data_IF_424434207433
#
_entry.id   IF_424434207433
#
_cell.length_a   1.000
_cell.length_b   1.000
_cell.length_c   1.000
_cell.angle_alpha   90.00
_cell.angle_beta   90.00
_cell.angle_gamma   90.00
#
_symmetry.space_group_name_H-M   'P 1'
#
loop_
_entity.id
_entity.type
_entity.pdbx_description
1 polymer ?
#
# COMPACT_ATOMS: atom_id res chain seq x y z
N UNK A 1 31.69 19.83 -16.42
CA UNK A 1 31.47 19.64 -15.57
C UNK A 1 29.66 20.01 -15.41
N UNK A 2 28.68 19.63 -15.93
CA UNK A 2 27.75 19.68 -17.00
C UNK A 2 26.27 19.98 -15.93
N UNK A 3 25.97 21.05 -16.42
CA UNK A 3 24.10 21.08 -15.98
C UNK A 3 23.22 20.35 -16.43
N UNK A 4 23.84 18.71 -16.80
CA UNK A 4 22.93 17.79 -17.26
C UNK A 4 23.07 16.68 -16.25
N UNK A 5 24.10 16.72 -15.42
CA UNK A 5 24.26 15.74 -14.18
C UNK A 5 23.98 16.55 -13.02
N UNK A 6 23.03 17.56 -12.87
CA UNK A 6 22.28 18.42 -12.20
C UNK A 6 21.21 17.60 -12.69
N UNK A 7 20.63 17.84 -13.71
CA UNK A 7 18.96 17.90 -13.65
C UNK A 7 18.53 15.80 -13.66
N UNK A 8 19.71 15.29 -14.06
CA UNK A 8 19.58 14.00 -14.01
C UNK A 8 18.84 13.69 -12.22
N UNK A 9 20.70 14.05 -11.26
CA UNK A 9 20.16 13.57 -10.10
C UNK A 9 18.75 14.54 -9.43
N UNK A 10 18.60 15.77 -10.13
CA UNK A 10 16.84 16.52 -9.23
C UNK A 10 16.08 15.27 -10.14
N UNK A 11 15.51 14.94 -11.03
CA UNK A 11 14.86 14.00 -11.67
C UNK A 11 15.00 12.21 -10.92
N UNK A 12 16.00 12.26 -10.66
CA UNK A 12 16.29 10.52 -9.46
C UNK A 12 15.91 11.14 -8.48
N UNK A 13 16.46 11.92 -7.89
CA UNK A 13 15.42 12.40 -6.61
C UNK A 13 13.79 12.67 -6.34
N UNK A 14 13.28 12.82 -7.29
CA UNK A 14 11.76 12.87 -7.42
C UNK A 14 11.21 11.48 -7.61
N UNK A 15 11.80 10.84 -8.65
CA UNK A 15 11.58 9.51 -9.10
C UNK A 15 11.77 8.47 -7.96
N UNK A 16 12.77 8.20 -6.43
CA UNK A 16 12.60 7.89 -5.47
C UNK A 16 11.36 8.41 -4.38
N UNK A 17 11.41 9.92 -4.60
CA UNK A 17 10.13 10.70 -3.84
C UNK A 17 8.75 10.37 -4.09
N UNK A 18 8.58 9.91 -5.14
CA UNK A 18 7.28 9.41 -6.21
C UNK A 18 7.29 7.56 -5.83
N UNK A 19 8.43 6.91 -5.70
CA UNK A 19 8.25 5.84 -5.19
C UNK A 19 7.84 5.60 -3.97
N UNK A 20 8.46 6.55 -3.07
CA UNK A 20 8.05 6.47 -1.59
C UNK A 20 6.81 7.10 -1.38
N UNK A 21 5.86 6.96 -2.20
CA UNK A 21 4.24 8.01 -2.36
C UNK A 21 3.47 7.00 -2.74
N UNK A 22 3.60 5.95 -3.41
CA UNK A 22 2.98 4.42 -3.41
C UNK A 22 3.20 3.56 -1.90
N UNK A 23 3.12 4.36 -1.05
CA UNK A 23 3.97 4.03 -0.01
C UNK A 23 3.53 2.77 1.09
N UNK A 24 2.06 2.84 0.64
CA UNK A 24 1.47 1.54 1.76
C UNK A 24 0.71 0.42 0.68
N UNK A 25 1.21 -0.81 1.00
CA UNK A 25 0.86 -1.90 0.05
C UNK A 25 -0.53 -2.39 0.23
N UNK A 26 -1.20 -1.77 1.39
CA UNK A 26 -2.97 -2.01 2.13
C UNK A 26 -3.60 -0.97 1.67
N UNK A 27 -3.29 0.22 1.42
CA UNK A 27 -4.13 1.42 0.38
C UNK A 27 -4.54 0.68 -1.04
N UNK A 28 -3.60 0.61 -1.54
CA UNK A 28 -3.42 0.17 -3.22
C UNK A 28 -4.55 -1.41 -3.41
N UNK A 29 -4.27 -1.99 -2.43
CA UNK A 29 -4.84 -3.79 -2.45
C UNK A 29 -6.62 -2.89 -2.17
N UNK A 30 -6.95 -2.37 -0.95
CA UNK A 30 -8.15 -1.86 -0.69
C UNK A 30 -9.17 -1.36 -1.76
N UNK A 31 -8.61 -0.11 -2.19
CA UNK A 31 -8.45 0.67 -3.58
C UNK A 31 -9.08 -0.48 -4.51
N UNK A 32 -8.16 -1.45 -5.23
CA UNK A 32 -8.61 -2.36 -5.81
C UNK A 32 -9.58 -3.87 -5.34
N UNK A 33 -9.69 -3.35 -4.27
CA UNK A 33 -11.10 -4.63 -3.54
C UNK A 33 -12.31 -4.03 -3.74
N UNK A 34 -12.10 -2.40 -3.76
CA UNK A 34 -13.75 -2.14 -4.17
C UNK A 34 -13.65 -1.76 -5.39
N UNK A 35 -12.78 -1.52 -5.99
CA UNK A 35 -13.00 -1.95 -7.75
C UNK A 35 -13.42 -2.35 -8.41
N UNK A 36 -12.99 -4.14 -7.63
CA UNK A 36 -13.63 -5.38 -7.97
C UNK A 36 -15.22 -5.63 -7.43
N UNK A 37 -15.66 -5.21 -6.20
CA UNK A 37 -17.33 -5.03 -5.82
C UNK A 37 -17.45 -4.22 -6.53
N UNK A 38 -17.17 -2.66 -7.17
CA UNK A 38 -17.94 -2.28 -8.04
C UNK A 38 -17.98 -3.01 -9.55
N UNK A 39 -17.09 -3.65 -10.04
CA UNK A 39 -17.35 -4.44 -11.06
C UNK A 39 -18.68 -5.50 -11.15
N UNK A 40 -18.61 -6.17 -9.41
CA UNK A 40 -19.19 -7.25 -9.41
C UNK A 40 -20.83 -6.90 -9.40
N UNK A 41 -20.58 -5.92 -8.96
CA UNK A 41 -21.94 -5.12 -8.76
C UNK A 41 -22.56 -4.56 -10.05
N UNK A 42 -21.87 -4.29 -11.17
CA UNK A 42 -21.94 -3.82 -12.44
C UNK A 42 -22.60 -5.06 -13.02
N UNK A 43 -22.02 -6.00 -12.64
CA UNK A 43 -21.99 -7.48 -13.65
C UNK A 43 -23.58 -7.80 -13.25
N UNK A 44 -23.85 -8.09 -11.68
CA UNK A 44 -25.29 -8.20 -11.52
C UNK A 44 -26.32 -7.13 -11.74
N UNK A 45 -26.39 -6.25 -12.11
CA UNK A 45 -26.85 -4.62 -13.05
C UNK A 45 -27.30 -5.57 -13.62
N UNK A 46 -26.05 -5.79 -14.96
CA UNK A 46 -25.88 -5.93 -16.26
C UNK A 46 -27.10 -7.94 -16.80
N UNK A 47 -27.39 -8.51 -15.45
CA UNK A 47 -27.79 -9.70 -15.00
C UNK A 47 -29.38 -9.33 -15.42
N UNK A 48 -29.74 -8.49 -14.31
CA UNK A 48 -31.08 -8.29 -13.80
C UNK A 48 -31.35 -7.21 -15.15
N UNK A 49 -30.95 -6.56 -16.02
CA UNK A 49 -31.26 -5.68 -16.64
C UNK A 49 -31.82 -6.38 -18.40
N UNK A 50 -30.69 -7.63 -18.64
CA UNK A 50 -31.04 -8.83 -19.51
C UNK A 50 -31.93 -9.47 -18.91
N UNK A 51 -32.25 -10.00 -17.48
CA UNK A 51 -33.61 -10.62 -17.21
C UNK A 51 -34.69 -9.50 -17.43
N UNK A 52 -35.27 -8.94 -17.41
CA UNK A 52 -35.84 -7.65 -17.35
C UNK A 52 -36.31 -7.40 -19.01
N UNK A 53 -35.40 -7.54 -19.59
CA UNK A 53 -35.58 -7.63 -21.25
C UNK A 53 -35.91 -8.92 -21.67
N UNK A 54 -35.76 -9.89 -21.20
CA UNK A 54 -35.96 -11.44 -22.04
C UNK A 54 -37.57 -11.11 -20.82
N UNK A 55 -37.93 -11.37 -19.56
CA UNK A 55 -39.41 -10.85 -19.19
C UNK A 55 -40.30 -10.01 -20.01
N UNK A 56 -39.64 -8.65 -20.44
CA UNK A 56 -40.49 -8.02 -20.91
C UNK A 56 -41.14 -9.02 -22.53
N UNK A 57 -40.31 -9.35 -22.91
CA UNK A 57 -40.56 -10.20 -23.85
C UNK A 57 -40.97 -11.28 -24.45
N UNK A 58 -40.69 -12.07 -23.00
CA UNK A 58 -42.01 -13.51 -23.06
C UNK A 58 -43.60 -12.59 -22.60
N UNK A 59 -43.52 -11.61 -22.14
CA UNK A 59 -44.76 -10.77 -21.74
C UNK A 59 -45.33 -10.63 -23.05
N UNK A 60 -44.95 -10.16 -24.23
CA UNK A 60 -45.21 -9.56 -25.38
C UNK A 60 -45.79 -11.34 -26.33
N UNK A 61 -44.77 -11.80 -26.52
CA UNK A 61 -45.20 -13.48 -26.57
C UNK A 61 -46.21 -13.92 -26.10
N UNK A 62 -46.64 -13.67 -24.48
CA UNK A 62 -47.94 -13.99 -23.93
C UNK A 62 -49.17 -13.62 -24.33
N UNK A 63 -48.70 -12.57 -25.09
CA UNK A 63 -50.08 -11.67 -26.08
C UNK A 63 -50.22 -11.94 -26.93
N UNK A 64 -49.74 -12.42 -27.54
CA UNK A 64 -49.30 -12.70 -29.12
C UNK A 64 -49.92 -14.08 -29.00
N UNK A 65 -50.03 -15.01 -28.50
CA UNK A 65 -50.33 -16.38 -28.00
C UNK A 65 -51.81 -16.56 -27.78
N UNK A 66 -51.92 -15.58 -27.21
CA UNK A 66 -53.54 -15.64 -26.27
C UNK A 66 -54.63 -14.69 -28.12
N UNK A 67 -53.95 -14.26 -28.53
CA UNK A 67 -54.71 -13.33 -29.43
C UNK A 67 -54.65 -14.86 -30.79
N UNK A 68 -53.55 -15.62 -31.30
CA UNK A 68 -53.32 -16.73 -31.87
C UNK A 68 -54.39 -17.75 -31.62
N UNK A 69 -55.04 -18.15 -29.92
CA UNK A 69 -55.91 -18.65 -29.38
C UNK A 69 -56.85 -18.15 -30.16
N UNK A 70 -57.45 -17.08 -29.76
CA UNK A 70 -58.60 -16.27 -29.97
C UNK A 70 -58.81 -16.63 -31.46
N UNK A 71 -57.66 -16.34 -32.51
CA UNK A 71 -58.16 -16.30 -33.62
C UNK A 71 -58.66 -17.86 -34.40
N UNK A 72 -58.17 -18.76 -33.56
CA UNK A 72 -58.25 -20.76 -33.49
C UNK A 72 -59.81 -21.03 -33.45
N UNK A 73 -59.98 -20.11 -31.97
CA UNK A 73 -61.48 -20.31 -31.69
C UNK A 73 -62.35 -19.28 -32.87
N UNK A 74 -62.28 -18.35 -33.32
CA UNK A 74 -62.87 -17.99 -34.69
C UNK A 74 -63.17 -18.84 -35.88
N UNK A 75 -61.57 -18.89 -36.35
CA UNK A 75 -61.65 -20.28 -37.33
C UNK A 75 -62.63 -21.60 -37.04
N UNK A 76 -62.68 -21.78 -35.81
CA UNK A 76 -63.55 -22.88 -35.76
C UNK A 76 -65.10 -22.84 -35.82
N UNK A 77 -65.47 -21.80 -35.23
CA UNK A 77 -66.49 -21.25 -34.92
C UNK A 77 -67.00 -20.64 -36.45
N UNK A 78 -66.39 -19.83 -37.51
CA UNK A 78 -66.70 -19.74 -38.53
C UNK A 78 -66.74 -21.09 -39.36
N UNK A 79 -66.40 -21.78 -39.58
CA UNK A 79 -66.09 -23.19 -39.79
C UNK A 79 -67.51 -24.06 -39.74
N UNK A 80 -67.65 -24.21 -38.37
CA UNK A 80 -69.17 -24.58 -37.73
C UNK A 80 -70.21 -23.72 -38.72
N UNK A 81 -70.16 -22.57 -38.69
CA UNK A 81 -71.27 -21.80 -39.06
C UNK A 81 -71.12 -22.02 -40.53
N UNK A 82 -70.47 -22.52 -41.29
CA UNK A 82 -70.19 -22.59 -42.97
C UNK A 82 -69.85 -21.58 -43.78
N UNK A 83 -69.11 -20.31 -42.85
CA UNK A 83 -68.36 -19.57 -43.13
C UNK A 83 -66.65 -19.29 -43.56
N UNK A 84 -66.59 -20.31 -44.55
CA UNK A 84 -64.99 -20.72 -44.81
C UNK A 84 -64.35 -19.98 -45.12
N UNK A 85 -64.90 -18.70 -45.84
CA UNK A 85 -63.99 -17.31 -45.85
C UNK A 85 -63.54 -16.71 -44.96
N UNK A 86 -64.87 -16.40 -43.52
CA UNK A 86 -64.37 -16.21 -42.50
C UNK A 86 -63.40 -16.81 -41.84
N UNK A 87 -63.48 -18.29 -41.95
CA UNK A 87 -61.96 -19.46 -40.82
C UNK A 87 -60.86 -18.99 -42.18
N UNK A 88 -60.76 -18.93 -43.03
CA UNK A 88 -59.92 -18.59 -43.98
C UNK A 88 -58.93 -17.31 -43.43
N UNK A 89 -59.62 -16.44 -42.93
CA UNK A 89 -59.15 -15.06 -42.74
C UNK A 89 -58.73 -14.88 -41.75
N UNK A 90 -59.48 -15.91 -40.72
CA UNK A 90 -58.87 -15.93 -39.42
C UNK A 90 -57.55 -16.73 -39.42
N UNK A 91 -57.19 -17.91 -39.93
CA UNK A 91 -56.43 -18.32 -40.42
C UNK A 91 -55.10 -17.95 -40.81
N UNK A 92 -55.65 -17.13 -41.57
CA UNK A 92 -54.07 -15.81 -42.54
C UNK A 92 -54.14 -15.26 -41.61
N UNK A 93 -54.79 -14.43 -40.61
CA UNK A 93 -54.49 -13.48 -39.49
C UNK A 93 -53.67 -14.44 -38.39
N UNK A 94 -53.83 -16.04 -38.19
CA UNK A 94 -52.84 -16.24 -37.19
C UNK A 94 -52.09 -16.73 -37.46
N UNK A 95 -51.56 -17.14 -39.13
CA UNK A 95 -50.11 -17.41 -39.60
C UNK A 95 -49.63 -16.41 -39.34
N UNK A 96 -49.70 -15.19 -39.25
CA UNK A 96 -49.38 -13.74 -39.24
C UNK A 96 -48.81 -13.68 -38.02
N UNK A 97 -49.40 -13.73 -37.15
CA UNK A 97 -49.08 -13.89 -35.41
C UNK A 97 -48.11 -15.09 -34.78
N UNK A 98 -48.68 -16.28 -35.70
CA UNK A 98 -47.37 -17.10 -35.70
C UNK A 98 -46.42 -17.16 -35.83
N UNK A 99 -45.84 -16.20 -36.80
CA UNK A 99 -44.85 -15.99 -37.34
C UNK A 99 -43.71 -14.85 -36.71
N UNK A 100 -44.73 -13.92 -36.26
CA UNK A 100 -44.20 -13.17 -35.21
C UNK A 100 -43.61 -13.77 -33.85
N UNK A 101 -44.61 -14.79 -33.38
CA UNK A 101 -43.74 -15.48 -31.68
C UNK A 101 -42.96 -16.16 -31.95
N UNK A 102 -42.96 -16.97 -33.06
CA UNK A 102 -41.85 -17.61 -33.28
C UNK A 102 -40.36 -16.40 -33.70
N UNK A 103 -40.65 -15.43 -34.03
CA UNK A 103 -39.29 -14.35 -34.04
C UNK A 103 -39.17 -14.02 -32.55
N UNK A 104 -39.94 -14.03 -31.79
CA UNK A 104 -39.74 -13.84 -30.32
C UNK A 104 -39.22 -15.00 -29.58
N UNK A 105 -39.12 -15.98 -30.01
CA UNK A 105 -38.92 -17.37 -29.56
C UNK A 105 -37.19 -17.07 -29.76
N UNK A 106 -36.65 -17.10 -30.75
CA UNK A 106 -35.73 -17.06 -31.68
C UNK A 106 -34.96 -15.56 -30.31
N UNK A 107 -35.47 -14.32 -30.05
CA UNK A 107 -34.66 -13.92 -29.38
C UNK A 107 -35.04 -13.72 -27.67
N UNK A 108 -35.72 -14.49 -27.31
CA UNK A 108 -35.91 -15.28 -25.93
C UNK A 108 -34.93 -16.03 -25.63
N UNK A 109 -34.69 -17.12 -26.83
CA UNK A 109 -33.52 -17.85 -26.88
C UNK A 109 -31.98 -17.28 -26.45
N UNK A 110 -32.06 -16.49 -27.29
CA UNK A 110 -30.36 -15.18 -27.79
C UNK A 110 -30.39 -14.75 -26.35
N UNK A 111 -31.59 -14.16 -25.69
CA UNK A 111 -31.50 -13.51 -24.53
C UNK A 111 -31.31 -14.59 -23.25
N UNK A 112 -31.93 -15.88 -23.04
CA UNK A 112 -31.48 -16.38 -22.22
C UNK A 112 -29.91 -16.87 -22.23
N UNK A 113 -29.31 -17.26 -23.32
CA UNK A 113 -28.01 -17.57 -23.84
C UNK A 113 -27.04 -16.26 -23.06
N UNK A 114 -27.34 -15.44 -23.32
CA UNK A 114 -26.71 -14.10 -22.38
C UNK A 114 -26.80 -14.08 -21.07
N UNK A 115 -28.14 -14.30 -20.49
CA UNK A 115 -28.27 -13.98 -19.36
C UNK A 115 -27.18 -15.19 -18.46
N UNK A 116 -27.30 -16.62 -18.91
CA UNK A 116 -26.56 -17.59 -19.02
C UNK A 116 -25.36 -17.35 -18.59
N UNK A 117 -24.50 -16.50 -19.46
CA UNK A 117 -22.68 -15.87 -19.64
C UNK A 117 -22.69 -15.41 -18.70
N UNK A 118 -23.51 -14.11 -18.80
CA UNK A 118 -23.85 -12.92 -18.10
C UNK A 118 -23.48 -14.04 -15.85
N UNK A 119 -24.33 -14.66 -16.03
CA UNK A 119 -24.89 -15.52 -14.76
C UNK A 119 -23.01 -16.51 -13.97
N UNK A 120 -22.76 -17.17 -15.36
CA UNK A 120 -21.15 -17.85 -15.39
C UNK A 120 -20.16 -16.54 -15.19
N UNK A 121 -20.35 -15.77 -15.56
CA UNK A 121 -19.22 -14.52 -15.18
C UNK A 121 -18.98 -13.68 -13.93
N UNK A 122 -20.54 -13.44 -13.47
CA UNK A 122 -20.73 -12.81 -12.30
C UNK A 122 -20.55 -14.06 -11.04
N UNK A 123 -20.59 -15.44 -10.98
CA UNK A 123 -20.30 -16.45 -10.01
C UNK A 123 -18.67 -16.27 -10.58
N UNK A 124 -17.88 -16.17 -11.22
CA UNK A 124 -16.64 -16.40 -11.44
C UNK A 124 -15.98 -14.62 -11.25
N UNK A 125 -16.40 -13.71 -11.26
CA UNK A 125 -16.31 -12.77 -10.75
C UNK A 125 -16.09 -12.65 -8.95
N UNK A 126 -17.21 -13.15 -8.46
CA UNK A 126 -17.26 -13.23 -6.70
C UNK A 126 -16.35 -14.28 -6.31
N UNK A 127 -16.02 -15.61 -7.29
CA UNK A 127 -14.89 -16.05 -6.40
C UNK A 127 -13.96 -15.37 -6.48
N UNK A 128 -13.25 -14.72 -7.48
CA UNK A 128 -12.28 -14.11 -7.48
C UNK A 128 -12.32 -12.86 -6.64
N UNK A 129 -13.37 -11.95 -6.30
CA UNK A 129 -13.27 -10.95 -5.57
C UNK A 129 -13.06 -11.96 -4.22
N UNK A 130 -13.65 -12.83 -3.83
CA UNK A 130 -13.74 -13.10 -2.35
C UNK A 130 -12.06 -13.93 -1.95
N UNK A 131 -11.59 -14.94 -2.85
CA UNK A 131 -10.04 -14.86 -2.87
C UNK A 131 -8.91 -13.73 -2.82
N UNK A 132 -9.43 -12.47 -3.64
CA UNK A 132 -8.98 -11.24 -3.60
C UNK A 132 -8.67 -10.71 -2.13
N UNK A 133 -9.58 -10.90 -1.73
CA UNK A 133 -9.74 -10.15 0.02
C UNK A 133 -9.42 -11.03 0.96
N UNK A 134 -9.30 -12.27 0.61
CA UNK A 134 -8.40 -13.10 1.54
C UNK A 134 -6.75 -13.04 1.48
N UNK A 135 -6.29 -12.50 0.32
CA UNK A 135 -5.12 -12.20 0.34
C UNK A 135 -4.80 -10.66 0.22
N UNK A 136 -5.49 -10.53 0.16
CA UNK A 136 -5.14 -8.89 0.89
C UNK A 136 -5.45 -8.99 2.21
N UNK A 137 -6.17 -9.40 3.08
CA UNK A 137 -5.92 -9.38 4.76
C UNK A 137 -4.38 -10.21 4.83
N UNK A 138 -4.19 -11.23 4.61
CA UNK A 138 -2.95 -11.67 4.19
C UNK A 138 -1.46 -11.04 4.31
N UNK A 139 -1.50 -10.62 3.24
CA UNK A 139 -0.79 -9.30 2.76
C UNK A 139 -0.61 -8.21 3.82
N UNK A 140 -1.74 -7.87 4.41
CA UNK A 140 -1.94 -6.77 4.88
C UNK A 140 -1.48 -7.40 6.55
N UNK A 141 -1.81 -8.69 6.78
CA UNK A 141 -0.82 -8.45 7.81
C UNK A 141 0.86 -9.23 8.13
N UNK A 142 0.82 -9.17 7.18
CA UNK A 142 2.39 -10.04 6.82
C UNK A 142 3.30 -8.77 6.57
N UNK A 143 2.45 -7.56 6.16
CA UNK A 143 3.64 -6.26 6.12
C UNK A 143 3.72 -5.76 7.30
N UNK A 144 2.40 -5.57 7.96
CA UNK A 144 2.41 -5.21 9.11
C UNK A 144 3.23 -5.76 10.32
N UNK A 145 3.27 -7.24 10.14
CA UNK A 145 4.62 -8.23 11.18
C UNK A 145 6.10 -8.13 10.11
N UNK A 146 6.15 -7.34 9.38
CA UNK A 146 7.87 -6.68 8.98
C UNK A 146 7.84 -5.54 9.52
N UNK A 147 6.69 -4.54 9.45
CA UNK A 147 7.00 -3.31 10.05
C UNK A 147 7.13 -3.48 11.15
N UNK A 148 6.83 -4.02 11.93
CA UNK A 148 6.81 -4.72 13.80
C UNK A 148 8.73 -4.77 13.91
N UNK A 149 8.64 -5.63 13.11
CA UNK A 149 10.27 -6.28 12.69
C UNK A 149 11.22 -5.55 12.34
N UNK A 150 10.76 -4.58 11.41
CA UNK A 150 12.05 -3.38 11.32
C UNK A 150 11.85 -2.42 12.58
N UNK A 151 10.68 -2.14 13.18
CA UNK A 151 11.15 -1.12 14.31
C UNK A 151 11.64 -1.84 15.25
N UNK A 152 10.97 -2.95 16.02
CA UNK A 152 12.49 -3.84 16.76
C UNK A 152 13.94 -3.81 16.29
N UNK A 153 14.02 -3.92 15.70
CA UNK A 153 15.28 -4.65 15.49
C UNK A 153 16.17 -3.07 14.94
N UNK A 154 15.61 -1.62 14.60
CA UNK A 154 15.69 -0.64 14.65
C UNK A 154 16.11 -0.11 16.06
N UNK A 155 15.06 -0.07 16.98
CA UNK A 155 14.96 0.16 18.14
C UNK A 155 16.20 -0.71 19.17
N UNK A 156 16.18 -1.76 18.95
CA UNK A 156 17.46 -2.96 19.28
C UNK A 156 19.14 -2.17 19.05
N UNK A 157 19.09 -2.19 17.77
CA UNK A 157 20.71 -1.38 17.15
C UNK A 157 20.59 0.05 17.23
N UNK A 158 19.51 0.80 18.11
CA UNK A 158 19.87 2.18 18.16
C UNK A 158 20.09 2.26 19.86
N UNK A 159 19.68 1.03 20.59
CA UNK A 159 19.78 0.86 21.98
C UNK A 159 21.55 0.61 22.00
N UNK A 160 22.16 -0.40 20.67
CA UNK A 160 23.36 -1.13 20.84
C UNK A 160 24.55 -0.04 20.58
N UNK A 161 23.82 1.02 19.83
CA UNK A 161 24.82 1.98 19.64
C UNK A 161 25.13 2.90 20.80
N UNK A 162 24.23 2.95 21.71
CA UNK A 162 23.88 4.20 22.61
C UNK A 162 24.40 3.32 24.04
N UNK A 163 24.10 2.33 24.07
CA UNK A 163 25.05 1.09 25.07
C UNK A 163 26.72 0.96 24.57
N UNK A 164 26.96 0.61 23.46
CA UNK A 164 28.35 1.26 22.68
C UNK A 164 28.83 2.11 23.78
N UNK A 165 28.32 3.22 23.26
CA UNK A 165 29.51 4.67 23.46
C UNK A 165 29.05 4.85 24.98
N UNK A 166 28.33 4.28 25.98
CA UNK A 166 28.53 4.16 27.53
C UNK A 166 29.07 3.26 27.98
N UNK A 167 29.45 1.92 27.40
CA UNK A 167 30.29 1.59 27.68
C UNK A 167 31.64 1.94 27.31
N UNK A 168 32.50 2.65 26.52
CA UNK A 168 33.31 3.31 26.21
C UNK A 168 34.07 4.69 27.33
N UNK A 169 32.65 4.92 27.78
CA UNK A 169 32.63 6.32 28.60
C UNK A 169 33.60 5.78 30.03
N UNK A 170 32.49 4.58 30.32
CA UNK A 170 32.37 3.58 31.79
C UNK A 170 34.47 3.54 31.71
N UNK A 171 34.32 3.18 30.34
CA UNK A 171 36.06 1.92 30.58
C UNK A 171 37.19 3.86 30.49
N UNK A 172 37.02 4.85 29.99
CA UNK A 172 37.62 6.01 29.97
C UNK A 172 37.85 6.55 31.64
N UNK A 173 36.74 6.30 32.32
CA UNK A 173 36.58 6.91 33.70
C UNK A 173 36.99 6.21 34.30
N UNK A 174 37.09 4.49 34.14
CA UNK A 174 38.12 3.73 35.07
C UNK A 174 39.49 3.89 34.87
N UNK A 175 40.11 3.79 33.24
CA UNK A 175 41.26 4.20 33.27
C UNK A 175 41.67 5.84 33.49
N UNK A 176 40.88 6.69 33.82
CA UNK A 176 41.58 7.56 34.21
C UNK A 176 41.32 8.00 35.88
N UNK A 177 40.63 6.82 36.65
CA UNK A 177 40.68 6.65 38.16
C UNK A 177 41.82 6.01 38.46
N UNK A 178 42.16 4.26 37.77
CA UNK A 178 43.45 3.92 37.94
C UNK A 178 44.78 4.50 37.79
N UNK A 179 45.15 5.25 36.60
CA UNK A 179 46.09 6.29 36.41
C UNK A 179 45.89 7.23 37.28
N UNK A 180 44.88 7.59 38.11
CA UNK A 180 44.85 8.92 39.36
C UNK A 180 45.55 7.84 40.74
N UNK A 181 44.89 6.62 40.50
CA UNK A 181 45.51 5.79 42.03
C UNK A 181 47.00 5.51 41.77
N UNK A 182 47.53 5.19 40.62
CA UNK A 182 48.58 5.07 40.52
C UNK A 182 49.41 5.92 40.80
N UNK A 183 49.00 7.36 40.14
CA UNK A 183 49.84 8.85 40.35
C UNK A 183 49.72 8.89 41.93
N UNK A 184 48.55 8.65 43.00
CA UNK A 184 48.72 8.77 44.37
C UNK A 184 49.71 7.93 45.10
N UNK A 185 49.79 6.49 44.03
CA UNK A 185 50.70 5.43 45.35
C UNK A 185 52.29 6.04 44.68
N UNK A 186 52.57 6.28 43.82
CA UNK A 186 53.66 6.77 43.50
C UNK A 186 54.47 7.96 44.80
N UNK A 187 53.18 9.12 44.72
CA UNK A 187 53.29 10.12 45.17
C UNK A 187 53.44 9.72 46.81
N UNK A 188 52.84 9.02 47.17
CA UNK A 188 52.63 8.05 48.62
C UNK A 188 54.34 7.74 48.81
N UNK A 189 54.88 6.68 47.81
CA UNK A 189 56.22 6.44 47.98
C UNK A 189 57.18 7.25 47.79
N UNK A 190 57.14 8.34 47.10
CA UNK A 190 57.85 9.69 47.41
C UNK A 190 58.01 10.34 48.51
N UNK A 191 56.54 10.33 49.55
CA UNK A 191 56.72 10.47 50.77
C UNK A 191 57.27 9.79 51.83
N UNK A 192 57.22 8.62 51.41
CA UNK A 192 57.64 7.33 52.24
C UNK A 192 59.45 7.50 52.50
N UNK A 193 59.44 7.45 50.99
CA UNK A 193 61.05 7.31 50.78
C UNK A 193 62.03 8.38 50.81
N UNK A 194 61.25 9.28 51.66
CA UNK A 194 62.39 10.77 52.32
C UNK A 194 62.42 11.53 51.19
N UNK A 195 62.22 11.95 50.19
CA UNK A 195 62.36 12.69 49.02
C UNK A 195 61.52 14.39 48.68
N UNK A 196 60.44 13.87 49.52
CA UNK A 196 59.99 15.53 50.28
C UNK A 196 60.02 15.95 51.30
N UNK A 197 61.43 16.19 51.64
CA UNK A 197 61.84 17.14 53.20
C UNK A 197 62.62 18.16 52.24
N UNK A 198 62.72 18.70 51.56
CA UNK A 198 63.23 19.91 50.85
C UNK A 198 61.51 20.96 49.94
N UNK A 199 60.91 21.15 50.24
CA UNK A 199 60.22 22.53 49.42
C UNK A 199 60.17 23.27 50.45
N UNK A 200 61.44 24.04 51.04
CA UNK A 200 61.67 25.19 51.28
C UNK A 200 62.36 26.07 50.45
N UNK A 201 62.40 25.45 49.24
CA UNK A 201 62.74 26.31 47.82
C UNK A 201 61.70 26.58 47.10
N UNK A 202 60.51 27.38 47.23
CA UNK A 202 59.07 28.11 46.82
C UNK A 202 59.89 28.63 45.15
N UNK A 203 60.79 28.84 45.13
CA UNK A 203 61.23 29.91 44.07
C UNK A 203 61.12 30.05 42.17
N UNK A 204 61.98 28.15 42.15
CA UNK A 204 62.40 27.98 41.34
C UNK A 204 61.34 27.29 39.82
N UNK A 205 60.71 26.57 40.90
CA UNK A 205 59.43 25.86 40.13
C UNK A 205 58.28 26.90 39.39
N UNK A 206 58.17 27.39 40.48
CA UNK A 206 56.97 28.33 40.02
C UNK A 206 56.74 29.24 38.59
N UNK A 207 58.54 29.99 39.15
CA UNK A 207 59.02 30.31 37.84
C UNK A 207 59.16 29.90 36.17
N UNK A 208 59.16 28.40 36.44
CA UNK A 208 59.19 27.87 35.43
C UNK A 208 58.23 27.17 35.13
N UNK A 209 57.01 26.85 35.78
CA UNK A 209 55.54 26.88 35.34
C UNK A 209 54.68 27.93 35.23
N UNK A 210 54.69 29.43 35.48
CA UNK A 210 54.81 30.53 34.75
C UNK A 210 55.11 30.77 33.54
N UNK A 211 56.53 30.50 33.20
CA UNK A 211 57.13 30.75 31.87
C UNK A 211 56.29 29.29 31.08
N UNK A 212 55.72 28.21 31.30
CA UNK A 212 55.30 27.31 30.23
C UNK A 212 53.87 27.46 30.19
N UNK A 213 52.98 28.21 31.32
CA UNK A 213 51.69 28.63 31.28
C UNK A 213 51.70 29.67 30.18
N UNK A 214 52.15 30.90 30.88
CA UNK A 214 53.03 32.00 29.81
C UNK A 214 52.80 31.04 28.34
N UNK A 215 53.81 30.41 27.63
CA UNK A 215 53.88 29.61 26.44
C UNK A 215 52.80 29.41 25.74
N UNK A 216 52.28 28.53 26.16
CA UNK A 216 50.79 27.64 25.89
C UNK A 216 49.51 28.97 25.71
N UNK A 217 49.79 29.68 26.78
CA UNK A 217 48.67 31.12 26.68
C UNK A 217 48.87 31.71 25.07
N UNK A 218 49.87 32.15 24.50
CA UNK A 218 50.40 32.51 23.33
C UNK A 218 49.91 31.66 22.55
N UNK A 219 50.51 30.37 22.16
CA UNK A 219 49.97 29.87 21.04
C UNK A 219 48.41 29.70 20.92
N UNK A 220 47.87 29.35 22.50
CA UNK A 220 46.16 29.29 21.84
C UNK A 220 45.78 30.52 21.25
N UNK A 221 46.35 31.68 21.60
CA UNK A 221 45.70 33.35 21.38
C UNK A 221 46.47 33.29 20.04
N UNK A 222 47.57 32.75 19.47
CA UNK A 222 47.79 32.62 18.40
C UNK A 222 46.89 31.88 17.32
N UNK A 223 46.71 30.48 17.39
CA UNK A 223 46.03 29.71 16.91
C UNK A 223 44.22 30.48 16.57
N UNK A 224 44.26 31.22 18.05
CA UNK A 224 42.86 31.82 17.79
C UNK A 224 43.07 33.08 16.60
N UNK A 225 44.05 34.18 16.61
CA UNK A 225 43.85 34.59 15.44
C UNK A 225 44.18 34.88 14.17
N UNK A 226 44.82 33.35 14.14
CA UNK A 226 44.98 32.88 12.84
C UNK A 226 43.88 32.47 11.60
N UNK A 227 42.85 31.65 12.82
CA UNK A 227 41.12 31.50 12.76
C UNK A 227 40.30 32.72 12.56
N UNK A 228 40.49 33.85 12.89
CA UNK A 228 39.82 34.66 13.06
C UNK A 228 40.25 35.84 11.47
N UNK A 229 41.25 35.75 11.23
CA UNK A 229 41.65 36.33 9.64
C UNK A 229 41.62 35.44 8.52
N UNK A 230 41.22 34.13 8.83
CA UNK A 230 40.63 33.50 7.43
C UNK A 230 39.36 33.14 7.18
N UNK A 231 38.59 33.97 8.00
CA UNK A 231 36.75 34.11 7.61
C UNK A 231 36.75 35.19 6.91
#
# INVERSE_FOLDING_TARGET
MGFLDRVSTVVQAKMNKIMDKIEDPRETLDLSYEKQLQLLQNVKRGVAEVTTSKKRIELQKAKLQANIDKLDGQAREALAAGREDLARKALENKAALQAQSASLDQQISDLNEQQQKLIAAESRLATKVEAFRTRKETIKAQYSAAEAQVKVTESVTGISEEMADVGMAVQRAEEKTENMKARSAALDELLDSGTLTDLSGGDELAAELAKAKAQSSVDDELAKMKSEMKR
#
